data_IF_982080405196
#
_entry.id   IF_982080405196
#
_cell.length_a   1.000
_cell.length_b   1.000
_cell.length_c   1.000
_cell.angle_alpha   90.00
_cell.angle_beta   90.00
_cell.angle_gamma   90.00
#
_symmetry.space_group_name_H-M   'P 1'
#
loop_
_entity.id
_entity.type
_entity.pdbx_description
1 polymer ?
#
# COMPACT_ATOMS: atom_id res chain seq x y z
N UNK A 1 53.18 -29.78 2.36
CA UNK A 1 51.75 -28.64 3.14
C UNK A 1 52.43 -27.10 2.49
N UNK A 2 51.49 -27.26 1.04
CA UNK A 2 51.48 -25.83 0.65
C UNK A 2 51.13 -24.97 0.90
N UNK A 3 51.41 -23.31 1.79
CA UNK A 3 50.78 -22.82 2.74
C UNK A 3 50.42 -21.62 1.56
N UNK A 4 49.12 -21.76 0.98
CA UNK A 4 49.13 -20.49 -0.30
C UNK A 4 48.84 -18.97 0.96
N UNK A 5 49.16 -18.22 0.39
CA UNK A 5 49.44 -17.12 1.22
C UNK A 5 47.84 -16.29 0.66
N UNK A 6 46.97 -15.77 1.62
CA UNK A 6 45.72 -15.64 1.95
C UNK A 6 45.68 -14.08 0.93
N UNK A 7 46.75 -13.43 0.67
CA UNK A 7 46.68 -11.86 -0.07
C UNK A 7 46.55 -12.76 -1.43
N UNK A 8 47.17 -13.47 -1.67
CA UNK A 8 47.33 -13.52 -3.41
C UNK A 8 45.74 -14.32 -3.86
N UNK A 9 45.17 -15.32 -3.17
CA UNK A 9 43.63 -15.52 -3.28
C UNK A 9 43.09 -14.23 -3.42
N UNK A 10 43.07 -13.14 -2.36
CA UNK A 10 41.93 -11.70 -2.79
C UNK A 10 42.08 -10.97 -3.80
N UNK A 11 43.69 -11.15 -4.21
CA UNK A 11 43.74 -10.57 -5.42
C UNK A 11 43.56 -10.97 -6.50
N UNK A 12 43.28 -12.23 -6.37
CA UNK A 12 42.92 -12.97 -7.68
C UNK A 12 41.10 -12.91 -7.92
N UNK A 13 40.73 -12.48 -6.85
CA UNK A 13 38.91 -12.77 -6.79
C UNK A 13 38.89 -11.58 -7.22
N UNK A 14 39.48 -10.70 -6.83
CA UNK A 14 39.22 -8.83 -7.21
C UNK A 14 39.65 -8.56 -8.34
N UNK A 15 40.33 -9.61 -9.31
CA UNK A 15 40.84 -9.38 -10.47
C UNK A 15 39.63 -10.16 -11.49
N UNK A 16 39.12 -10.79 -11.17
CA UNK A 16 37.86 -12.08 -11.59
C UNK A 16 36.95 -11.16 -12.01
N UNK A 17 36.55 -10.43 -10.78
CA UNK A 17 34.86 -9.60 -10.94
C UNK A 17 35.16 -8.05 -12.00
N UNK A 18 36.10 -8.13 -12.60
CA UNK A 18 36.21 -7.09 -13.36
C UNK A 18 35.60 -7.11 -14.94
N UNK A 19 35.53 -8.32 -15.25
CA UNK A 19 35.29 -8.55 -16.61
C UNK A 19 33.97 -8.76 -16.69
N UNK A 20 32.99 -8.95 -16.19
CA UNK A 20 31.68 -9.10 -16.32
C UNK A 20 30.68 -8.01 -16.45
N UNK A 21 31.11 -6.67 -17.28
CA UNK A 21 30.42 -5.80 -16.63
C UNK A 21 30.38 -5.52 -18.40
N UNK A 22 29.62 -5.67 -19.30
CA UNK A 22 29.38 -5.26 -20.83
C UNK A 22 28.13 -5.91 -21.30
N UNK A 23 27.23 -6.21 -21.04
CA UNK A 23 25.49 -6.28 -21.47
C UNK A 23 24.69 -6.05 -20.46
N UNK A 24 24.42 -4.77 -20.39
CA UNK A 24 23.39 -4.12 -19.45
C UNK A 24 22.42 -3.57 -21.06
N UNK A 25 21.62 -4.23 -21.36
CA UNK A 25 20.56 -4.20 -22.46
C UNK A 25 19.57 -3.13 -21.43
N UNK A 26 19.86 -1.90 -21.73
CA UNK A 26 18.63 -1.07 -21.75
C UNK A 26 17.49 -1.60 -22.15
N UNK A 27 16.60 -2.55 -21.28
CA UNK A 27 15.40 -3.02 -21.41
C UNK A 27 14.72 -2.19 -20.56
N UNK A 28 14.30 -1.58 -21.70
CA UNK A 28 13.09 -0.08 -21.84
C UNK A 28 12.13 -1.44 -21.87
N UNK A 29 11.55 -1.46 -20.51
CA UNK A 29 10.40 -2.50 -20.52
C UNK A 29 8.87 -1.30 -21.49
N UNK A 30 8.59 -2.15 -21.95
CA UNK A 30 7.41 -1.76 -23.26
C UNK A 30 6.75 -0.96 -21.86
N UNK A 31 6.60 0.40 -22.18
CA UNK A 31 5.61 1.48 -21.35
C UNK A 31 3.98 0.84 -22.02
N UNK A 32 4.13 -0.14 -21.49
CA UNK A 32 2.09 -0.45 -22.34
C UNK A 32 1.63 0.85 -22.29
N UNK A 33 0.52 1.09 -23.42
CA UNK A 33 -0.12 2.08 -23.93
C UNK A 33 -0.99 2.75 -22.86
N UNK A 34 -0.24 4.09 -22.09
CA UNK A 34 -1.30 5.23 -21.14
C UNK A 34 -2.83 4.63 -21.45
N UNK A 35 -3.45 4.17 -20.60
CA UNK A 35 -4.52 4.36 -20.33
C UNK A 35 -4.37 5.46 -19.08
N UNK A 36 -4.53 6.99 -19.84
CA UNK A 36 -4.19 8.09 -19.33
C UNK A 36 -4.98 8.24 -17.47
N UNK A 37 -4.00 7.67 -16.84
CA UNK A 37 -4.49 7.74 -15.40
C UNK A 37 -5.16 9.22 -14.80
N UNK A 38 -5.90 9.10 -14.15
CA UNK A 38 -6.40 10.22 -13.70
C UNK A 38 -7.32 9.86 -12.43
N UNK A 39 -7.40 11.01 -11.34
CA UNK A 39 -8.09 10.90 -10.07
C UNK A 39 -9.24 12.08 -10.21
N UNK A 40 -9.82 11.45 -9.43
CA UNK A 40 -11.39 12.21 -9.47
C UNK A 40 -11.84 12.39 -7.54
N UNK A 41 -12.43 13.12 -7.11
CA UNK A 41 -12.96 12.93 -5.86
C UNK A 41 -14.43 12.32 -5.90
N UNK A 42 -14.29 11.59 -4.70
CA UNK A 42 -15.25 10.37 -4.56
C UNK A 42 -15.54 9.00 -4.78
N UNK A 43 -15.95 7.86 -5.11
CA UNK A 43 -16.00 6.44 -5.10
C UNK A 43 -16.22 6.58 -6.90
N UNK A 44 -15.67 5.39 -7.10
CA UNK A 44 -16.03 5.27 -8.95
C UNK A 44 -17.23 4.85 -8.69
N UNK A 45 -17.53 4.62 -9.82
CA UNK A 45 -19.13 4.76 -10.94
C UNK A 45 -19.39 3.99 -11.70
N UNK A 46 -18.10 3.87 -12.89
CA UNK A 46 -18.20 2.98 -14.02
C UNK A 46 -16.73 2.97 -14.11
N UNK A 47 -15.57 3.16 -14.11
CA UNK A 47 -14.49 3.21 -14.59
C UNK A 47 -13.46 3.27 -12.92
N UNK A 48 -12.31 2.41 -13.19
CA UNK A 48 -11.37 2.39 -11.81
C UNK A 48 -11.04 2.11 -10.62
N UNK A 49 -10.54 2.33 -9.77
CA UNK A 49 -10.82 1.70 -8.53
C UNK A 49 -10.49 2.58 -7.27
N UNK A 50 -11.32 2.73 -6.34
CA UNK A 50 -11.92 3.83 -5.49
C UNK A 50 -10.59 3.46 -4.06
N UNK A 51 -10.38 4.33 -3.80
CA UNK A 51 -9.50 4.64 -2.38
C UNK A 51 -10.53 4.95 -1.48
N UNK A 52 -10.59 4.89 -0.05
CA UNK A 52 -11.30 5.22 1.02
C UNK A 52 -10.29 5.35 1.94
N UNK A 53 -10.50 6.17 2.87
CA UNK A 53 -9.62 6.54 3.82
C UNK A 53 -10.51 7.15 4.78
N UNK A 54 -10.98 5.98 5.91
CA UNK A 54 -11.85 6.66 7.54
C UNK A 54 -10.97 6.84 8.36
N UNK A 55 -10.45 8.17 8.81
CA UNK A 55 -9.97 8.42 9.72
C UNK A 55 -10.64 8.16 11.25
N UNK A 56 -11.49 6.97 11.28
CA UNK A 56 -11.89 6.91 12.49
C UNK A 56 -13.17 7.67 13.33
N UNK A 57 -14.04 7.56 13.86
CA UNK A 57 -14.74 8.10 15.19
C UNK A 57 -14.39 9.71 15.63
N UNK A 58 -12.97 9.24 16.47
CA UNK A 58 -12.74 10.01 17.21
C UNK A 58 -11.67 11.14 16.74
N UNK A 59 -11.50 10.78 15.42
CA UNK A 59 -10.41 11.97 14.47
C UNK A 59 -10.75 13.26 14.63
N UNK A 60 -12.07 13.16 14.46
CA UNK A 60 -12.91 14.51 14.00
C UNK A 60 -12.55 15.04 12.53
N UNK A 61 -12.02 13.96 11.26
CA UNK A 61 -11.89 14.65 10.24
C UNK A 61 -13.08 13.65 9.48
N UNK A 62 -13.29 14.01 8.52
CA UNK A 62 -14.18 13.84 7.22
C UNK A 62 -13.32 12.33 6.35
N UNK A 63 -13.85 11.38 6.24
CA UNK A 63 -13.32 10.27 5.20
C UNK A 63 -12.72 10.76 4.52
N UNK A 64 -11.58 10.69 3.79
CA UNK A 64 -11.46 10.94 2.37
C UNK A 64 -11.80 9.73 1.10
N UNK A 65 -12.52 9.65 0.01
CA UNK A 65 -12.14 8.77 -1.19
C UNK A 65 -11.93 9.48 -2.56
N UNK A 66 -11.41 8.50 -3.45
CA UNK A 66 -10.72 8.92 -4.79
C UNK A 66 -11.08 7.63 -5.57
N UNK A 67 -11.24 8.18 -6.56
CA UNK A 67 -11.45 7.47 -7.62
C UNK A 67 -10.08 7.46 -8.80
N UNK A 68 -9.65 6.16 -9.06
CA UNK A 68 -8.78 6.25 -9.87
C UNK A 68 -8.71 5.04 -10.98
N UNK A 69 -8.95 6.30 -12.12
CA UNK A 69 -9.21 5.87 -13.53
C UNK A 69 -7.51 5.28 -13.76
N UNK A 70 -8.14 3.78 -14.95
CA UNK A 70 -6.60 3.34 -15.14
C UNK A 70 -5.65 2.70 -14.59
N UNK A 71 -5.71 2.54 -13.06
CA UNK A 71 -4.76 2.36 -12.52
C UNK A 71 -4.74 0.70 -12.57
N UNK A 72 -3.31 0.93 -12.73
CA UNK A 72 -2.56 -0.84 -12.54
C UNK A 72 -1.27 -0.71 -11.06
N UNK A 73 -1.52 -2.10 -10.24
CA UNK A 73 -0.74 -1.69 -9.31
C UNK A 73 -1.00 -2.20 -8.20
N UNK A 74 -0.62 -2.17 -7.00
CA UNK A 74 -0.56 -2.88 -5.57
C UNK A 74 -1.73 -1.96 -4.96
N UNK A 75 -2.39 -2.22 -4.22
CA UNK A 75 -3.28 -1.23 -2.96
C UNK A 75 -2.02 -0.50 -2.39
N UNK A 76 -0.70 -0.37 -1.99
CA UNK A 76 0.24 0.86 -1.44
C UNK A 76 0.29 1.66 -2.49
N UNK A 77 0.29 1.53 -4.19
CA UNK A 77 0.79 2.26 -4.64
C UNK A 77 -0.52 3.39 -5.14
N UNK A 78 -1.47 2.42 -4.96
CA UNK A 78 -3.03 3.12 -5.24
C UNK A 78 -2.89 4.65 -4.24
N UNK A 79 -2.02 4.62 -2.95
CA UNK A 79 -2.12 6.08 -2.75
C UNK A 79 -1.44 6.99 -3.05
N UNK A 80 -0.21 6.83 -3.75
CA UNK A 80 0.18 8.11 -4.85
C UNK A 80 -0.40 8.06 -5.78
N UNK A 81 -0.90 6.78 -6.56
CA UNK A 81 -2.17 7.22 -7.73
C UNK A 81 -3.10 7.93 -7.47
N UNK A 82 -3.60 7.97 -6.24
CA UNK A 82 -4.78 8.70 -5.99
C UNK A 82 -4.46 10.22 -5.31
N UNK A 83 -3.16 10.44 -5.02
CA UNK A 83 -2.70 11.95 -4.54
C UNK A 83 -2.97 11.97 -3.28
N UNK A 84 -2.95 10.54 -2.08
CA UNK A 84 -2.62 10.46 -0.81
C UNK A 84 -1.34 10.22 -0.23
N UNK A 85 -1.15 11.04 0.48
CA UNK A 85 0.41 11.18 1.23
C UNK A 85 0.25 10.01 2.07
N UNK A 86 0.92 9.10 1.94
CA UNK A 86 1.56 8.32 3.17
C UNK A 86 2.84 7.82 3.50
N UNK A 87 2.79 7.61 4.65
CA UNK A 87 3.84 7.44 5.51
C UNK A 87 3.96 6.18 5.98
N UNK A 88 5.02 4.85 5.57
CA UNK A 88 5.27 3.52 6.23
C UNK A 88 6.37 3.93 7.52
N UNK A 89 6.34 2.92 8.38
CA UNK A 89 7.30 2.94 9.60
C UNK A 89 8.75 2.98 8.79
N UNK A 90 9.50 3.13 9.46
CA UNK A 90 11.13 3.22 9.36
C UNK A 90 11.79 1.30 9.10
N UNK A 91 10.83 0.48 9.74
CA UNK A 91 11.30 -0.62 10.33
C UNK A 91 10.88 -1.65 8.78
N UNK A 92 9.42 -1.09 8.42
CA UNK A 92 8.84 -1.90 7.39
C UNK A 92 8.33 -0.67 6.25
N UNK A 93 8.94 -0.19 5.67
CA UNK A 93 8.45 1.14 4.58
C UNK A 93 7.14 0.57 3.79
N UNK A 94 6.73 -0.09 3.57
CA UNK A 94 5.77 -0.30 2.29
C UNK A 94 4.91 -1.19 2.74
N UNK A 95 5.01 -2.27 4.00
CA UNK A 95 4.31 -3.21 5.35
C UNK A 95 3.45 -2.80 5.70
N UNK A 96 3.74 -1.62 6.42
CA UNK A 96 2.86 -1.09 7.74
C UNK A 96 2.62 0.53 7.45
N UNK A 97 1.09 0.92 7.16
CA UNK A 97 1.00 2.06 6.94
C UNK A 97 1.14 2.58 8.23
N UNK A 98 2.21 3.61 8.85
CA UNK A 98 2.13 4.79 9.47
C UNK A 98 0.98 5.37 9.32
N UNK A 99 0.90 6.85 8.51
CA UNK A 99 0.37 8.04 8.55
C UNK A 99 -0.63 7.56 6.90
N UNK A 100 -1.44 8.54 7.24
CA UNK A 100 -2.22 9.21 5.88
C UNK A 100 -2.59 10.22 6.11
N UNK A 101 -2.03 11.22 5.26
CA UNK A 101 -2.75 12.64 5.29
C UNK A 101 -2.31 13.35 6.84
N UNK A 102 -0.95 12.90 6.83
CA UNK A 102 -0.35 12.99 8.34
C UNK A 102 -1.12 12.81 9.75
N UNK A 103 -1.72 11.98 9.32
CA UNK A 103 -2.70 11.44 10.31
C UNK A 103 -2.35 9.74 11.00
N UNK A 104 -1.70 9.42 12.13
CA UNK A 104 -2.24 10.05 13.26
C UNK A 104 -1.03 11.13 13.57
N UNK A 105 -1.22 12.13 14.22
CA UNK A 105 0.08 13.26 14.63
C UNK A 105 1.60 12.94 14.62
N UNK A 106 2.51 13.18 14.63
CA UNK A 106 4.18 12.63 15.48
C UNK A 106 3.67 12.43 16.99
N UNK A 107 3.00 13.35 17.58
CA UNK A 107 3.28 13.16 18.53
C UNK A 107 2.46 11.81 19.32
N UNK A 108 1.80 11.02 18.53
CA UNK A 108 0.91 10.16 19.03
C UNK A 108 1.29 8.48 18.10
N UNK A 109 2.30 8.77 17.34
CA UNK A 109 3.03 7.65 16.51
C UNK A 109 4.23 8.40 16.18
N UNK A 110 5.46 7.19 16.45
CA UNK A 110 6.42 8.01 16.15
C UNK A 110 7.21 7.12 14.57
N UNK A 111 6.05 6.15 14.21
CA UNK A 111 6.45 5.60 13.28
C UNK A 111 7.48 4.26 13.07
N UNK A 112 8.69 4.77 14.22
CA UNK A 112 9.84 3.42 14.39
C UNK A 112 9.27 1.78 13.90
N UNK A 113 8.86 1.30 14.87
CA UNK A 113 8.29 -0.23 14.17
C UNK A 113 6.78 -0.35 14.05
N UNK A 114 6.24 -1.95 14.13
CA UNK A 114 4.80 -1.66 13.63
C UNK A 114 4.16 -1.14 14.63
N UNK A 115 2.73 -0.18 13.87
CA UNK A 115 1.96 0.29 14.76
C UNK A 115 0.99 -0.42 15.62
N UNK A 116 0.60 -0.39 16.72
CA UNK A 116 0.55 -1.70 18.30
C UNK A 116 -1.09 -0.97 18.80
N UNK A 117 -2.00 -1.97 19.35
CA UNK A 117 -3.20 -1.40 20.29
C UNK A 117 -3.23 -0.42 21.30
N UNK A 118 -1.65 0.35 21.51
CA UNK A 118 -1.19 2.12 22.62
C UNK A 118 -1.43 2.74 21.55
N UNK A 119 -1.17 3.34 20.30
CA UNK A 119 -1.13 4.28 19.76
C UNK A 119 -2.20 4.26 18.90
N UNK A 120 -2.84 3.61 18.15
CA UNK A 120 -3.79 3.34 17.19
C UNK A 120 -3.13 2.61 15.91
N UNK A 121 -4.01 2.38 15.03
CA UNK A 121 -3.60 1.26 14.19
C UNK A 121 -4.42 1.61 12.60
N UNK A 122 -3.38 1.52 11.62
CA UNK A 122 -4.23 1.34 9.97
C UNK A 122 -4.64 -0.20 9.95
N UNK A 123 -5.73 0.11 9.72
CA UNK A 123 -6.59 -1.84 9.42
C UNK A 123 -7.32 -0.83 7.31
N UNK A 124 -6.57 -2.45 7.13
CA UNK A 124 -6.79 -2.78 5.70
C UNK A 124 -8.16 -3.61 5.37
N UNK A 125 -8.86 -2.99 4.09
CA UNK A 125 -9.90 -3.71 3.74
C UNK A 125 -9.76 -3.57 2.39
N UNK A 126 -10.83 -4.55 1.68
CA UNK A 126 -11.03 -4.64 0.21
C UNK A 126 -12.56 -4.91 0.31
N UNK A 127 -13.35 -4.48 -0.76
CA UNK A 127 -14.65 -4.81 -1.54
C UNK A 127 -14.37 -5.26 -2.73
N UNK A 128 -15.05 -6.45 -3.03
CA UNK A 128 -14.87 -6.90 -4.27
C UNK A 128 -16.31 -7.54 -4.83
N UNK A 129 -16.86 -7.60 -5.82
CA UNK A 129 -18.26 -8.24 -6.35
C UNK A 129 -17.85 -9.66 -6.29
N UNK A 130 -17.06 -10.61 -6.33
CA UNK A 130 -16.57 -11.38 -5.66
C UNK A 130 -17.14 -12.17 -4.65
N UNK A 131 -16.83 -11.58 -3.20
CA UNK A 131 -16.85 -12.04 -2.24
C UNK A 131 -18.80 -11.50 -1.39
N UNK A 132 -18.87 -9.97 -1.52
CA UNK A 132 -20.14 -9.22 -0.92
C UNK A 132 -19.10 -7.97 -1.44
N UNK A 133 -20.36 -7.35 -2.60
CA UNK A 133 -20.24 -5.86 -3.21
C UNK A 133 -21.04 -4.83 -2.15
N UNK A 134 -21.53 -5.25 -0.72
CA UNK A 134 -21.79 -4.38 0.07
C UNK A 134 -21.30 -3.97 1.08
N UNK A 135 -20.33 -5.07 1.10
CA UNK A 135 -19.34 -5.14 2.65
C UNK A 135 -17.88 -5.05 2.95
N UNK A 136 -17.51 -4.30 3.65
CA UNK A 136 -16.31 -4.26 3.64
C UNK A 136 -15.40 -5.45 4.33
N UNK A 137 -14.81 -6.59 3.50
CA UNK A 137 -13.89 -7.30 4.20
C UNK A 137 -12.33 -6.67 4.45
N UNK A 138 -11.99 -7.20 5.64
CA UNK A 138 -10.35 -7.14 5.64
C UNK A 138 -9.74 -7.92 5.42
N UNK A 139 -8.49 -7.15 4.75
CA UNK A 139 -7.57 -7.52 4.11
C UNK A 139 -6.69 -8.77 5.18
N UNK A 140 -6.34 -10.25 4.53
CA UNK A 140 -5.91 -11.40 5.12
C UNK A 140 -4.45 -10.62 4.70
N UNK A 141 -4.01 -10.17 3.97
CA UNK A 141 -2.94 -9.87 3.29
C UNK A 141 -2.21 -8.02 3.18
N UNK A 142 -1.31 -7.71 3.02
CA UNK A 142 -0.79 -6.45 3.24
C UNK A 142 -1.04 -5.73 1.57
N UNK A 143 -1.27 -4.64 1.65
CA UNK A 143 -1.48 -3.79 0.72
C UNK A 143 -0.31 -3.49 -0.60
N UNK A 144 0.85 -3.50 -0.12
CA UNK A 144 1.66 -4.19 -0.92
C UNK A 144 1.37 -5.36 -1.71
N UNK A 145 0.65 -6.32 -1.58
CA UNK A 145 0.66 -7.45 -1.90
C UNK A 145 -1.04 -7.77 -2.66
N UNK A 146 -1.35 -7.08 -2.27
CA UNK A 146 -3.12 -7.35 -2.75
C UNK A 146 -2.93 -5.93 -4.05
N UNK A 147 -3.52 -6.44 -5.18
CA UNK A 147 -3.51 -6.47 -7.03
C UNK A 147 -5.33 -5.67 -6.68
N UNK A 148 -5.52 -4.58 -6.99
CA UNK A 148 -6.79 -3.99 -6.95
C UNK A 148 -7.15 -4.14 -8.65
N UNK A 149 -8.13 -4.92 -9.00
CA UNK A 149 -9.33 -4.74 -10.17
C UNK A 149 -9.87 -3.28 -10.25
N UNK A 150 -9.87 -2.91 -11.67
CA UNK A 150 -11.13 -2.00 -12.01
C UNK A 150 -12.72 -2.64 -11.16
N UNK A 151 -13.53 -1.46 -10.84
CA UNK A 151 -14.64 -1.81 -10.27
C UNK A 151 -14.76 -1.99 -8.56
N UNK A 152 -13.07 -2.46 -8.23
CA UNK A 152 -13.12 -2.65 -6.58
C UNK A 152 -12.94 -1.24 -5.89
N UNK A 153 -13.27 -1.47 -4.56
CA UNK A 153 -12.54 -0.64 -3.42
C UNK A 153 -11.57 -0.96 -2.19
N UNK A 154 -10.86 -0.44 -1.87
CA UNK A 154 -9.74 -0.40 -1.22
C UNK A 154 -9.86 0.75 -0.48
N UNK A 155 -9.82 0.15 1.15
CA UNK A 155 -10.45 0.97 2.44
C UNK A 155 -9.36 0.80 3.26
N UNK A 156 -9.32 1.84 3.83
CA UNK A 156 -8.36 2.24 5.38
C UNK A 156 -9.16 2.55 6.33
N UNK A 157 -8.91 2.35 7.47
CA UNK A 157 -9.53 2.45 9.02
C UNK A 157 -8.71 2.55 10.12
N UNK A 158 -8.41 3.68 10.68
CA UNK A 158 -7.64 4.02 11.86
C UNK A 158 -8.23 3.25 12.92
N UNK A 159 -7.65 2.57 13.70
CA UNK A 159 -8.36 1.92 14.46
C UNK A 159 -7.60 2.29 15.86
N UNK A 160 -8.51 3.11 16.95
CA UNK A 160 -7.98 4.28 17.94
C UNK A 160 -7.36 3.26 19.25
N UNK A 161 -6.48 3.72 19.68
CA UNK A 161 -5.91 3.16 20.53
C UNK A 161 -6.65 2.32 22.26
N UNK A 162 -6.26 1.19 22.34
CA UNK A 162 -7.44 -0.11 23.44
C UNK A 162 -8.14 -0.30 22.94
N UNK A 163 -8.33 -0.33 21.44
CA UNK A 163 -9.88 -1.03 20.76
C UNK A 163 -8.72 -1.99 20.14
N UNK A 164 -9.91 -3.26 20.75
CA UNK A 164 -9.34 -4.49 19.63
C UNK A 164 -10.15 -4.86 18.58
N UNK A 165 -9.41 -4.97 17.51
CA UNK A 165 -9.86 -5.63 16.05
C UNK A 165 -10.59 -7.18 16.27
N UNK A 166 -12.16 -7.03 16.77
CA UNK A 166 -12.70 -8.33 17.06
C UNK A 166 -13.39 -8.51 15.99
N UNK A 167 -13.78 -9.69 15.51
CA UNK A 167 -14.25 -10.33 13.80
C UNK A 167 -15.63 -9.17 12.99
N UNK A 168 -16.11 -8.40 14.37
CA UNK A 168 -17.02 -7.92 13.90
C UNK A 168 -16.84 -5.89 14.22
N UNK A 169 -15.95 -5.88 14.57
CA UNK A 169 -15.27 -4.47 14.97
C UNK A 169 -13.67 -4.22 14.81
N UNK A 170 -13.04 -3.36 13.58
CA UNK A 170 -13.75 -1.81 13.88
C UNK A 170 -14.03 -2.36 12.36
N UNK A 171 -15.26 -1.62 11.73
CA UNK A 171 -15.65 -1.57 10.43
C UNK A 171 -15.58 0.23 9.80
N UNK A 172 -15.26 0.09 8.42
CA UNK A 172 -15.25 1.42 7.58
C UNK A 172 -17.21 1.83 7.69
N UNK A 173 -17.01 3.55 7.91
CA UNK A 173 -18.74 3.73 8.23
C UNK A 173 -18.92 4.06 6.93
N UNK A 174 -18.23 4.66 5.70
CA UNK A 174 -19.07 4.33 4.65
C UNK A 174 -18.89 3.45 4.08
N UNK A 175 -20.06 2.66 2.88
CA UNK A 175 -20.20 1.76 2.39
C UNK A 175 -19.31 1.72 1.15
N UNK A 176 -18.64 0.35 1.07
CA UNK A 176 -17.97 0.23 -0.54
C UNK A 176 -19.10 0.45 -1.48
N UNK A 177 -18.10 0.99 -2.96
CA UNK A 177 -18.93 0.77 -4.35
C UNK A 177 -18.19 -0.44 -5.08
N UNK A 178 -18.45 -0.96 -5.02
CA UNK A 178 -18.26 -1.92 -6.59
C UNK A 178 -18.91 -1.50 -7.69
N UNK A 179 -18.64 -2.20 -8.97
CA UNK A 179 -19.03 -2.72 -9.69
C UNK A 179 -18.23 -3.94 -11.04
N UNK A 180 -18.73 -3.38 -12.24
CA UNK A 180 -18.53 -4.25 -13.05
C UNK A 180 -17.60 -3.04 -14.20
N UNK A 181 -16.61 -3.17 -14.32
CA UNK A 181 -15.95 -2.31 -16.06
C UNK A 181 -16.65 -3.08 -17.03
N UNK A 182 -16.66 -2.45 -18.44
CA UNK A 182 -17.09 -3.41 -19.25
C UNK A 182 -15.55 -3.10 -20.40
#
# INVERSE_FOLDING_TARGET
MISVPFRAVLISLIALVAIGGLVATNGERPVGQNSEQAVFEGACTDQGTTLLIDFGPLSGRDPITRCVTGFTGTGWELFGAAGIKVTGTSEYPEAFVCRLEDFPAASIEDCLGTPGIKNGSWAYFYATRKTDASSWSRSPVGAASRMPGCGESEGWLFVEPGKNQQPNSPSISTKPTVFTCN
#
